data_IF_739476721797
#
_entry.id   IF_739476721797
#
_cell.length_a   1.000
_cell.length_b   1.000
_cell.length_c   1.000
_cell.angle_alpha   90.00
_cell.angle_beta   90.00
_cell.angle_gamma   90.00
#
_symmetry.space_group_name_H-M   'P 1'
#
loop_
_entity.id
_entity.type
_entity.pdbx_description
1 polymer ?
#
# COMPACT_ATOMS: atom_id res chain seq x y z
N UNK A 1 32.88 15.19 24.57
CA UNK A 1 31.49 15.60 24.52
C UNK A 1 30.83 15.26 25.71
N UNK A 2 30.26 15.94 26.34
CA UNK A 2 29.61 15.72 27.64
C UNK A 2 28.01 15.27 27.66
N UNK A 3 27.91 14.23 28.27
CA UNK A 3 26.70 13.35 28.18
C UNK A 3 25.93 14.15 28.99
N UNK A 4 26.13 14.52 29.60
CA UNK A 4 25.49 15.86 30.11
C UNK A 4 24.37 17.28 29.26
N UNK A 5 25.27 17.68 28.44
CA UNK A 5 24.81 18.52 27.25
C UNK A 5 24.32 17.77 26.63
N UNK A 6 24.20 16.68 26.07
CA UNK A 6 23.44 16.22 24.70
C UNK A 6 22.63 16.21 25.54
N UNK A 7 21.96 15.54 26.69
CA UNK A 7 20.50 15.60 27.26
C UNK A 7 19.75 16.27 27.36
N UNK A 8 20.73 17.64 27.85
CA UNK A 8 19.72 19.29 28.11
C UNK A 8 19.39 19.66 26.44
N UNK A 9 20.45 19.61 25.50
CA UNK A 9 20.21 20.11 23.98
C UNK A 9 19.16 19.09 23.36
N UNK A 10 19.00 17.93 23.08
CA UNK A 10 18.12 16.64 23.26
C UNK A 10 16.46 16.97 24.22
N UNK A 11 16.41 17.16 24.62
CA UNK A 11 15.36 17.81 25.56
C UNK A 11 14.49 18.89 25.22
N UNK A 12 15.22 20.22 24.98
CA UNK A 12 14.72 21.23 24.06
C UNK A 12 14.64 21.07 22.63
N UNK A 13 15.15 20.34 22.06
CA UNK A 13 14.56 20.06 20.35
C UNK A 13 13.03 19.17 20.69
N UNK A 14 13.12 18.18 21.37
CA UNK A 14 11.95 17.40 21.76
C UNK A 14 10.06 18.22 22.10
N UNK A 15 10.73 19.27 23.24
CA UNK A 15 9.96 20.26 23.45
C UNK A 15 8.98 21.22 22.80
N UNK A 16 9.88 21.80 21.66
CA UNK A 16 9.86 22.61 20.60
C UNK A 16 8.86 22.26 19.53
N UNK A 17 9.00 21.26 18.84
CA UNK A 17 8.41 20.42 18.31
C UNK A 17 6.49 20.18 18.89
N UNK A 18 6.15 19.91 20.46
CA UNK A 18 5.11 19.41 20.64
C UNK A 18 4.32 20.58 21.09
N UNK A 19 4.58 22.28 20.63
CA UNK A 19 4.33 22.86 21.08
C UNK A 19 4.11 24.27 19.44
N UNK A 20 4.29 23.78 18.49
CA UNK A 20 3.80 24.79 17.24
C UNK A 20 2.39 24.92 17.37
N UNK A 21 2.17 26.67 17.36
CA UNK A 21 0.60 26.97 17.31
C UNK A 21 0.06 26.94 16.16
N UNK A 22 -1.14 26.37 15.76
CA UNK A 22 -2.04 25.81 14.92
C UNK A 22 -1.81 26.86 13.87
N UNK A 23 -1.45 28.18 13.67
CA UNK A 23 -1.34 28.77 12.53
C UNK A 23 0.15 28.89 11.94
N UNK A 24 0.88 27.96 12.59
CA UNK A 24 2.47 27.61 12.13
C UNK A 24 2.98 26.54 11.45
N UNK A 25 1.60 25.63 11.96
CA UNK A 25 1.47 23.85 10.85
C UNK A 25 1.31 24.02 9.47
N UNK A 26 0.97 24.95 8.53
CA UNK A 26 0.73 25.16 7.13
C UNK A 26 2.66 25.16 7.02
N UNK A 27 2.97 26.09 7.51
CA UNK A 27 4.71 26.59 7.78
C UNK A 27 5.45 25.16 7.66
N UNK A 28 5.48 24.70 8.44
CA UNK A 28 6.30 23.16 8.69
C UNK A 28 5.62 22.10 8.22
N UNK A 29 4.52 21.96 7.34
CA UNK A 29 3.96 20.93 6.33
C UNK A 29 4.37 21.10 5.06
N UNK A 30 4.21 22.66 4.91
CA UNK A 30 5.52 23.26 4.06
C UNK A 30 6.79 23.01 3.74
N UNK A 31 7.53 23.07 4.86
CA UNK A 31 9.15 22.98 5.16
C UNK A 31 9.31 21.64 5.01
N UNK A 32 8.32 20.55 5.45
CA UNK A 32 8.31 19.05 5.31
C UNK A 32 8.05 18.78 3.99
N UNK A 33 7.22 19.64 3.23
CA UNK A 33 6.47 19.18 1.83
C UNK A 33 8.04 19.08 0.90
N UNK A 34 8.99 19.94 1.18
CA UNK A 34 10.12 20.50 0.54
C UNK A 34 11.14 19.98 0.84
N UNK A 35 11.84 19.48 2.12
CA UNK A 35 12.19 18.29 2.87
C UNK A 35 12.48 16.83 2.41
N UNK A 36 11.10 16.40 2.35
CA UNK A 36 10.73 15.02 2.13
C UNK A 36 10.24 15.44 0.62
N UNK A 37 11.74 14.69 0.11
CA UNK A 37 12.02 13.94 -1.40
C UNK A 37 10.98 13.07 -1.60
N UNK A 38 9.62 13.12 -1.60
CA UNK A 38 8.50 13.09 -1.96
C UNK A 38 8.77 10.99 -1.57
N UNK A 39 9.30 10.45 -0.38
CA UNK A 39 9.35 9.06 -0.32
C UNK A 39 7.79 8.61 -0.32
N UNK A 40 8.07 7.43 -0.86
CA UNK A 40 6.79 6.63 -1.31
C UNK A 40 6.18 5.36 -0.63
N UNK A 41 5.24 5.18 0.20
CA UNK A 41 5.40 3.73 0.57
C UNK A 41 4.79 3.37 -0.14
N UNK A 42 5.10 1.65 -0.97
CA UNK A 42 3.79 1.29 -1.17
C UNK A 42 3.02 0.06 -0.26
N UNK A 43 2.10 -0.27 -0.05
CA UNK A 43 1.62 -1.70 0.54
C UNK A 43 1.03 -2.07 -0.44
N UNK A 44 1.49 -3.90 -0.14
CA UNK A 44 1.23 -4.81 -0.76
C UNK A 44 0.16 -5.83 0.01
N UNK A 45 -0.88 -5.59 -0.38
CA UNK A 45 -2.13 -6.55 0.56
C UNK A 45 -1.58 -8.04 -0.25
N UNK A 46 -1.94 -9.02 0.44
CA UNK A 46 -2.37 -10.58 0.36
C UNK A 46 -3.46 -10.92 1.12
N UNK A 47 -4.49 -10.60 -0.17
CA UNK A 47 -5.99 -10.60 0.47
C UNK A 47 -6.72 -12.28 0.23
N UNK A 48 -7.49 -12.52 1.15
CA UNK A 48 -7.90 -14.08 0.88
C UNK A 48 -7.60 -14.87 2.15
N UNK A 49 -6.37 -14.30 3.44
CA UNK A 49 -6.18 -14.84 4.61
C UNK A 49 -5.02 -15.56 3.97
N UNK A 50 -4.15 -15.60 3.61
CA UNK A 50 -2.41 -15.69 3.18
C UNK A 50 -2.05 -16.81 4.52
N UNK A 51 -1.59 -17.65 4.25
CA UNK A 51 -1.35 -18.40 5.28
C UNK A 51 -0.10 -18.76 5.30
N UNK A 52 0.20 -18.11 6.75
CA UNK A 52 1.62 -16.96 6.82
C UNK A 52 2.97 -17.71 6.97
N UNK A 53 2.56 -19.72 7.71
CA UNK A 53 3.10 -20.46 8.07
C UNK A 53 4.10 -21.20 7.03
N UNK A 54 2.90 -21.27 5.92
CA UNK A 54 3.27 -21.96 4.64
C UNK A 54 4.18 -20.76 3.65
N UNK A 55 4.03 -19.72 3.76
CA UNK A 55 4.86 -18.37 3.35
C UNK A 55 6.24 -18.13 4.03
N UNK A 56 6.31 -18.10 5.34
CA UNK A 56 7.37 -17.73 6.41
C UNK A 56 7.35 -19.45 7.10
N UNK A 57 8.00 -20.20 6.82
CA UNK A 57 7.98 -21.55 6.93
C UNK A 57 8.84 -21.88 8.28
N UNK A 58 8.53 -22.31 9.62
CA UNK A 58 8.79 -22.25 10.54
C UNK A 58 10.08 -23.82 11.05
N UNK A 59 10.70 -24.33 9.62
CA UNK A 59 11.05 -25.77 9.49
C UNK A 59 11.91 -26.21 10.41
N UNK A 60 12.37 -25.11 11.55
CA UNK A 60 13.04 -25.65 12.86
C UNK A 60 11.75 -26.23 14.11
N UNK A 61 10.83 -26.01 13.75
CA UNK A 61 9.72 -26.19 14.58
C UNK A 61 8.80 -27.70 14.54
N UNK A 62 8.86 -28.33 15.43
CA UNK A 62 8.44 -30.25 15.20
C UNK A 62 6.90 -29.55 15.45
N UNK A 63 6.25 -28.47 15.87
CA UNK A 63 5.22 -28.25 15.75
C UNK A 63 3.93 -28.27 15.12
N UNK A 64 4.76 -27.29 14.25
CA UNK A 64 4.91 -27.06 12.90
C UNK A 64 4.17 -28.64 11.94
N UNK A 65 5.19 -29.47 11.99
CA UNK A 65 4.92 -30.74 11.52
C UNK A 65 3.96 -31.37 11.66
N UNK A 66 3.61 -31.38 13.29
CA UNK A 66 2.88 -32.38 13.84
C UNK A 66 1.50 -31.98 13.72
N UNK A 67 0.96 -30.37 13.78
CA UNK A 67 0.03 -29.75 12.97
C UNK A 67 -0.69 -29.60 11.49
N UNK A 68 0.03 -30.18 11.18
CA UNK A 68 0.30 -29.16 9.63
C UNK A 68 0.59 -31.09 8.53
N UNK A 69 0.08 -31.80 8.65
CA UNK A 69 0.46 -33.31 8.27
C UNK A 69 0.62 -33.24 7.10
N UNK A 70 -0.29 -32.69 6.22
CA UNK A 70 -1.04 -32.69 4.97
C UNK A 70 -0.55 -31.70 4.19
N UNK A 71 0.41 -30.17 4.87
CA UNK A 71 0.58 -29.44 4.29
C UNK A 71 1.80 -28.80 4.28
N UNK A 72 2.42 -29.41 5.50
CA UNK A 72 3.76 -28.97 5.88
C UNK A 72 4.83 -28.87 4.71
N UNK A 73 5.83 -27.85 4.67
CA UNK A 73 6.90 -27.70 3.72
C UNK A 73 8.40 -28.30 4.29
N UNK A 74 8.76 -29.23 3.97
CA UNK A 74 9.74 -30.14 4.36
C UNK A 74 11.29 -29.25 4.51
N UNK A 75 12.49 -29.21 5.79
CA UNK A 75 13.50 -28.43 5.73
C UNK A 75 14.46 -28.34 4.35
N UNK A 76 14.27 -29.76 3.65
CA UNK A 76 15.18 -29.10 2.75
C UNK A 76 14.44 -28.84 1.38
N UNK A 77 13.10 -28.31 1.61
CA UNK A 77 12.61 -27.72 0.20
C UNK A 77 12.32 -26.12 0.27
N UNK A 78 12.68 -25.58 1.75
CA UNK A 78 12.45 -24.36 2.16
C UNK A 78 13.93 -23.41 1.42
N UNK A 79 13.72 -22.13 1.24
CA UNK A 79 14.39 -20.85 0.98
C UNK A 79 15.00 -20.61 2.43
N UNK A 80 16.03 -20.98 2.91
CA UNK A 80 16.68 -20.65 4.40
C UNK A 80 16.80 -19.58 4.60
N UNK A 81 16.46 -18.88 5.94
CA UNK A 81 16.90 -17.31 5.71
C UNK A 81 17.32 -17.25 7.03
N UNK A 82 17.34 -18.55 8.37
CA UNK A 82 18.49 -18.82 9.55
C UNK A 82 17.64 -20.51 9.87
N UNK A 83 18.62 -20.54 10.93
CA UNK A 83 18.26 -22.30 10.99
C UNK A 83 16.66 -22.61 11.69
N UNK A 84 15.96 -21.71 11.75
CA UNK A 84 14.89 -21.93 12.29
C UNK A 84 13.54 -21.67 11.13
N UNK A 85 13.83 -20.98 10.58
CA UNK A 85 13.11 -20.41 9.44
C UNK A 85 13.15 -19.65 7.86
N UNK A 86 12.43 -20.37 7.19
CA UNK A 86 12.67 -19.94 5.36
C UNK A 86 11.42 -19.86 4.58
N UNK A 87 11.77 -19.10 3.82
CA UNK A 87 10.55 -19.17 2.48
C UNK A 87 10.20 -20.33 2.00
N UNK A 88 8.43 -19.97 1.58
CA UNK A 88 7.96 -21.39 0.69
C UNK A 88 8.85 -21.07 -0.52
N UNK A 89 9.40 -22.71 -1.07
CA UNK A 89 10.48 -22.89 -2.25
C UNK A 89 10.00 -22.08 -3.44
N UNK A 90 8.55 -21.69 -3.70
CA UNK A 90 7.85 -20.93 -5.06
C UNK A 90 8.34 -19.28 -4.48
N UNK A 91 8.93 -19.36 -3.71
CA UNK A 91 9.20 -17.58 -3.13
C UNK A 91 11.34 -17.19 -3.58
N UNK A 92 11.52 -17.96 -4.62
CA UNK A 92 12.81 -18.12 -4.86
C UNK A 92 13.22 -16.99 -5.32
N UNK A 93 12.71 -16.11 -5.54
CA UNK A 93 12.82 -14.66 -6.45
C UNK A 93 13.70 -13.34 -5.45
N UNK A 94 13.14 -13.71 -3.99
CA UNK A 94 13.18 -13.18 -2.69
C UNK A 94 14.31 -13.07 -2.15
N UNK A 95 15.12 -14.31 -2.70
CA UNK A 95 16.50 -14.54 -1.71
C UNK A 95 17.74 -13.87 -2.12
N UNK A 96 17.72 -13.19 -3.41
CA UNK A 96 18.55 -12.08 -3.96
C UNK A 96 17.97 -10.68 -2.69
N UNK A 97 16.84 -10.48 -2.94
CA UNK A 97 16.75 -9.42 -1.83
C UNK A 97 16.82 -9.72 -0.30
N UNK A 98 16.87 -10.72 0.27
CA UNK A 98 17.11 -11.05 1.64
C UNK A 98 18.16 -10.64 2.01
N UNK A 99 19.49 -11.48 0.67
CA UNK A 99 20.70 -11.24 1.42
C UNK A 99 21.18 -9.92 0.68
N UNK A 100 20.86 -9.50 0.17
CA UNK A 100 21.23 -7.79 0.35
C UNK A 100 21.04 -7.11 1.19
N UNK A 101 20.02 -7.58 2.10
CA UNK A 101 19.39 -7.04 3.83
C UNK A 101 18.46 -6.00 3.25
N UNK A 102 17.64 -6.46 1.97
CA UNK A 102 16.86 -5.11 1.37
C UNK A 102 15.35 -5.68 1.80
N UNK A 103 15.39 -6.58 2.39
CA UNK A 103 13.88 -7.64 3.02
C UNK A 103 14.41 -7.86 4.64
N UNK A 104 13.41 -7.71 5.14
CA UNK A 104 12.71 -7.71 6.91
C UNK A 104 11.69 -8.80 6.98
N UNK A 105 11.57 -9.76 7.86
CA UNK A 105 10.41 -10.27 8.31
C UNK A 105 10.20 -9.90 9.54
N UNK A 106 8.79 -10.18 10.14
CA UNK A 106 8.28 -9.17 11.37
C UNK A 106 7.28 -10.41 11.38
N UNK A 107 7.61 -11.59 12.03
CA UNK A 107 6.95 -12.00 12.72
C UNK A 107 5.65 -11.73 13.95
N UNK A 108 5.01 -12.70 14.03
CA UNK A 108 3.91 -12.53 15.28
C UNK A 108 3.33 -11.53 15.57
N UNK A 109 3.08 -11.00 14.33
CA UNK A 109 1.89 -9.55 14.15
C UNK A 109 0.56 -10.05 13.89
N UNK A 110 -0.26 -9.70 15.23
CA UNK A 110 -1.45 -9.79 14.62
C UNK A 110 -2.33 -9.12 15.78
N UNK A 111 -3.65 -9.33 15.78
CA UNK A 111 -4.55 -8.60 17.01
C UNK A 111 -5.18 -10.16 17.88
N UNK A 112 -5.69 -9.51 18.79
CA UNK A 112 -6.06 -10.63 20.14
C UNK A 112 -7.50 -11.05 19.78
N UNK A 113 -8.22 -12.20 20.14
CA UNK A 113 -9.04 -13.08 19.94
C UNK A 113 -9.28 -12.94 18.09
N UNK A 114 -8.83 -13.39 17.33
CA UNK A 114 -9.26 -13.50 15.99
C UNK A 114 -10.78 -14.33 15.81
N UNK A 115 -11.42 -13.41 15.12
CA UNK A 115 -12.70 -14.08 15.12
C UNK A 115 -13.07 -15.14 13.64
N UNK A 116 -11.58 -15.89 13.35
CA UNK A 116 -11.30 -16.25 11.67
C UNK A 116 -12.30 -16.21 10.81
N UNK A 117 -13.17 -14.75 10.53
CA UNK A 117 -13.36 -13.98 9.57
C UNK A 117 -12.30 -12.97 8.68
N UNK A 118 -12.59 -13.72 7.58
CA UNK A 118 -10.98 -13.22 6.80
C UNK A 118 -11.51 -11.31 6.39
N UNK A 119 -13.12 -11.53 6.03
CA UNK A 119 -13.63 -10.20 5.94
C UNK A 119 -13.04 -8.95 7.22
N UNK A 120 -13.42 -9.71 8.37
CA UNK A 120 -13.26 -9.21 9.71
C UNK A 120 -12.04 -8.36 9.84
N UNK A 121 -11.24 -9.86 9.51
CA UNK A 121 -9.94 -9.42 10.02
C UNK A 121 -9.26 -8.33 8.67
N UNK A 122 -9.75 -8.32 7.87
CA UNK A 122 -9.26 -7.38 6.91
C UNK A 122 -9.46 -5.73 7.20
N UNK A 123 -10.92 -5.80 7.62
CA UNK A 123 -11.48 -4.26 8.07
C UNK A 123 -10.67 -4.49 9.44
N UNK A 124 -9.99 -5.06 9.95
CA UNK A 124 -9.23 -4.78 11.23
C UNK A 124 -7.64 -3.95 10.98
N UNK A 125 -7.13 -4.84 9.76
CA UNK A 125 -6.03 -4.51 9.02
C UNK A 125 -5.86 -3.27 8.34
N UNK A 126 -6.90 -3.17 7.77
CA UNK A 126 -7.18 -2.01 7.12
C UNK A 126 -7.51 -0.81 7.74
N UNK A 127 -8.05 -0.48 8.91
CA UNK A 127 -8.47 0.14 9.87
C UNK A 127 -7.54 0.60 11.53
N UNK A 128 -6.88 -0.52 11.48
CA UNK A 128 -5.77 -0.90 12.37
C UNK A 128 -7.06 -0.84 13.72
N UNK A 129 -8.10 -0.88 14.00
CA UNK A 129 -9.01 -0.73 15.60
C UNK A 129 -8.51 -2.34 16.24
N UNK A 130 -8.98 -1.75 17.07
CA UNK A 130 -9.12 -2.98 18.18
C UNK A 130 -9.99 -4.27 17.29
N UNK A 131 -10.14 -5.28 18.25
CA UNK A 131 -10.91 -6.15 17.56
C UNK A 131 -12.48 -5.89 17.60
N UNK A 132 -12.63 -5.42 18.51
CA UNK A 132 -14.21 -5.20 18.95
C UNK A 132 -14.85 -3.64 18.38
N UNK A 133 -13.80 -2.82 17.69
CA UNK A 133 -14.22 -1.93 17.17
C UNK A 133 -14.22 -1.84 15.76
N UNK A 134 -15.64 -1.19 15.36
CA UNK A 134 -16.41 -1.27 13.36
C UNK A 134 -15.79 0.20 13.36
N UNK A 135 -14.95 0.50 12.44
CA UNK A 135 -14.53 1.88 11.90
C UNK A 135 -14.99 1.76 10.82
N UNK A 136 -15.39 3.12 10.21
CA UNK A 136 -16.26 3.37 8.86
C UNK A 136 -14.38 3.95 8.05
N UNK A 137 -13.52 4.40 8.35
CA UNK A 137 -11.95 4.67 8.09
C UNK A 137 -10.86 4.39 8.09
N UNK A 138 -9.99 3.76 7.35
CA UNK A 138 -9.08 3.17 7.68
C UNK A 138 -7.63 3.84 7.97
N UNK A 139 -6.65 3.45 8.17
CA UNK A 139 -5.43 4.24 8.47
C UNK A 139 -4.45 5.28 7.49
N UNK A 140 -4.67 4.43 6.64
CA UNK A 140 -4.28 5.79 4.86
C UNK A 140 -5.01 6.82 4.96
N UNK A 141 -6.12 7.25 5.14
CA UNK A 141 -7.19 7.60 4.98
C UNK A 141 -7.25 8.90 6.24
N UNK A 142 -7.35 8.51 7.27
CA UNK A 142 -7.02 9.04 8.77
C UNK A 142 -5.44 9.88 8.61
N UNK A 143 -4.30 9.21 7.81
CA UNK A 143 -3.11 9.92 8.01
C UNK A 143 -3.12 11.00 6.44
N UNK A 144 -3.85 11.00 5.48
CA UNK A 144 -4.48 11.97 4.78
C UNK A 144 -5.04 12.79 5.57
N UNK A 145 -6.59 13.01 6.22
CA UNK A 145 -6.97 13.52 6.77
C UNK A 145 -5.83 14.88 7.59
N UNK A 146 -5.16 14.02 8.46
CA UNK A 146 -3.89 14.75 8.89
C UNK A 146 -2.58 15.39 8.40
N UNK A 147 -2.31 14.56 7.60
CA UNK A 147 -0.80 15.20 7.01
C UNK A 147 -1.11 15.74 5.93
N UNK A 148 -2.36 15.60 5.11
CA UNK A 148 -2.41 16.21 3.65
C UNK A 148 -3.56 17.75 3.48
N UNK A 149 -3.48 18.22 4.61
CA UNK A 149 -4.28 19.01 4.64
C UNK A 149 -4.30 20.54 3.48
N UNK A 150 -3.07 20.59 3.12
CA UNK A 150 -2.62 21.56 1.97
C UNK A 150 -2.86 20.65 0.53
N UNK A 151 -2.86 19.34 0.48
CA UNK A 151 -3.26 18.67 -0.38
C UNK A 151 -4.25 19.04 -1.35
N UNK A 152 -3.92 19.57 -2.47
CA UNK A 152 -5.69 19.81 -3.48
C UNK A 152 -6.30 18.68 -3.51
N UNK A 153 -5.48 17.84 -4.51
CA UNK A 153 -6.23 16.33 -5.34
C UNK A 153 -5.96 14.50 -4.54
N UNK A 154 -7.11 13.82 -4.80
CA UNK A 154 -6.77 12.60 -4.25
C UNK A 154 -5.55 11.92 -4.66
N UNK A 155 -5.36 11.91 -5.97
CA UNK A 155 -3.64 11.54 -6.03
C UNK A 155 -2.28 10.98 -5.36
N UNK A 156 -2.64 12.14 -4.16
CA UNK A 156 -1.87 12.16 -2.92
C UNK A 156 -1.86 10.29 -2.45
N UNK A 157 -2.49 9.49 -2.72
CA UNK A 157 -2.68 7.98 -2.45
C UNK A 157 -3.46 7.21 -3.59
N UNK A 158 -3.06 6.69 -3.99
CA UNK A 158 -3.37 5.40 -5.19
C UNK A 158 -3.27 4.33 -4.80
N UNK A 159 -4.52 3.47 -4.88
CA UNK A 159 -4.71 2.40 -4.93
C UNK A 159 -4.68 1.58 -6.92
N UNK A 160 -4.24 0.65 -6.96
CA UNK A 160 -4.18 0.32 -8.35
C UNK A 160 -5.07 -0.69 -8.42
N UNK A 161 -6.11 -0.32 -8.50
CA UNK A 161 -7.17 -1.81 -7.85
C UNK A 161 -8.47 -1.11 -8.73
N UNK A 162 -9.84 -1.54 -8.81
CA UNK A 162 -10.81 -0.94 -9.19
C UNK A 162 -11.65 -0.27 -8.74
N UNK A 163 -11.45 -0.92 -7.35
CA UNK A 163 -11.89 -0.01 -6.05
C UNK A 163 -11.18 0.21 -4.98
N UNK A 164 -11.57 1.16 -4.25
CA UNK A 164 -10.95 1.67 -3.30
C UNK A 164 -11.07 0.67 -1.87
N UNK A 165 -10.26 0.19 -1.24
CA UNK A 165 -9.95 -0.34 0.14
C UNK A 165 -10.35 0.89 1.17
N UNK A 166 -10.85 -0.13 2.44
CA UNK A 166 -11.33 0.72 3.60
C UNK A 166 -10.12 1.58 4.16
N UNK A 167 -8.88 1.16 4.08
CA UNK A 167 -7.76 1.69 4.30
C UNK A 167 -7.40 2.84 3.73
N UNK A 168 -8.26 3.36 2.64
CA UNK A 168 -7.73 4.34 1.89
C UNK A 168 -8.72 5.51 1.99
N UNK A 169 -9.54 5.31 2.73
CA UNK A 169 -10.86 6.07 2.94
C UNK A 169 -10.49 6.77 4.59
N UNK A 170 -10.46 8.04 4.23
CA UNK A 170 -10.56 9.16 5.21
C UNK A 170 -12.29 9.32 5.72
N UNK A 171 -12.06 10.65 6.95
CA UNK A 171 -13.19 11.03 7.31
C UNK A 171 -13.57 12.17 6.50
N UNK A 172 -12.87 12.67 5.97
CA UNK A 172 -12.81 13.88 4.80
C UNK A 172 -11.80 13.78 3.30
N UNK A 173 -10.83 12.76 3.48
CA UNK A 173 -9.61 12.88 2.22
C UNK A 173 -9.76 11.09 2.18
N UNK A 174 -9.56 11.04 0.57
CA UNK A 174 -9.51 9.31 0.51
C UNK A 174 -8.83 9.58 -1.02
N UNK A 175 -7.90 8.04 -0.80
CA UNK A 175 -7.09 8.02 -1.92
C UNK A 175 -7.93 7.91 -3.46
N UNK A 176 -7.50 7.71 -4.78
CA UNK A 176 -7.90 7.43 -5.77
C UNK A 176 -7.66 5.77 -6.16
N UNK A 177 -8.60 4.91 -6.76
CA UNK A 177 -8.80 3.73 -7.08
C UNK A 177 -8.36 3.71 -8.52
N UNK A 178 -6.84 3.29 -9.69
CA UNK A 178 -7.09 2.79 -10.77
C UNK A 178 -6.23 2.03 -11.45
N UNK A 179 -6.63 1.43 -12.15
CA UNK A 179 -5.64 0.40 -12.88
C UNK A 179 -5.11 0.80 -14.08
N UNK A 180 -5.81 1.63 -14.92
CA UNK A 180 -4.96 2.50 -16.26
C UNK A 180 -5.12 3.68 -16.39
N UNK A 181 -3.68 4.23 -15.73
CA UNK A 181 -4.13 6.26 -16.03
C UNK A 181 -5.11 6.77 -17.41
N UNK A 182 -4.73 5.67 -18.70
CA UNK A 182 -5.48 6.29 -19.77
C UNK A 182 -6.86 5.72 -19.82
N UNK A 183 -6.93 4.78 -19.23
CA UNK A 183 -8.33 4.58 -19.27
C UNK A 183 -9.29 5.56 -18.30
N UNK A 184 -8.94 6.05 -17.39
CA UNK A 184 -9.13 6.60 -16.53
C UNK A 184 -9.40 8.34 -17.01
N UNK A 185 -8.13 8.27 -17.58
CA UNK A 185 -8.83 10.35 -18.18
C UNK A 185 -8.81 10.21 -19.46
N UNK A 186 -9.10 8.53 -20.50
CA UNK A 186 -10.78 9.08 -21.35
C UNK A 186 -11.76 9.12 -21.02
N UNK A 187 -12.04 7.97 -19.75
CA UNK A 187 -12.93 8.24 -19.24
C UNK A 187 -13.57 9.54 -18.60
N UNK A 188 -12.67 10.11 -17.89
CA UNK A 188 -13.17 11.76 -17.16
C UNK A 188 -12.95 12.44 -18.11
N UNK A 189 -12.81 12.15 -19.41
CA UNK A 189 -12.27 13.40 -20.95
C UNK A 189 -13.41 13.45 -21.50
N UNK A 190 -14.53 12.10 -21.42
CA UNK A 190 -16.18 12.12 -22.47
C UNK A 190 -16.44 12.97 -22.46
N UNK A 191 -17.27 13.40 -23.31
CA UNK A 191 -18.57 14.83 -23.47
C UNK A 191 -19.14 14.66 -22.57
N UNK A 192 -19.93 12.81 -22.38
CA UNK A 192 -21.48 13.02 -21.64
C UNK A 192 -20.92 13.51 -20.42
N UNK A 193 -19.62 12.94 -19.83
CA UNK A 193 -18.58 12.63 -18.49
C UNK A 193 -18.45 14.66 -18.32
N UNK A 194 -18.20 15.60 -19.32
CA UNK A 194 -17.73 16.94 -19.30
C UNK A 194 -18.78 17.35 -18.57
N UNK A 195 -20.30 17.07 -19.59
CA UNK A 195 -21.48 17.82 -19.97
C UNK A 195 -22.35 17.39 -18.45
N UNK A 196 -22.01 16.56 -17.84
CA UNK A 196 -22.43 16.24 -16.46
C UNK A 196 -21.83 17.42 -15.48
N UNK A 197 -20.53 17.48 -15.38
CA UNK A 197 -19.77 18.32 -15.10
C UNK A 197 -19.57 20.25 -14.74
N UNK A 198 -20.65 20.17 -16.23
CA UNK A 198 -20.95 21.50 -16.29
C UNK A 198 -22.14 21.83 -16.03
N UNK A 199 -23.19 21.12 -15.94
CA UNK A 199 -24.49 21.11 -15.99
C UNK A 199 -24.99 21.70 -14.43
N UNK A 200 -24.59 21.24 -13.58
CA UNK A 200 -24.70 22.02 -12.35
C UNK A 200 -23.68 22.26 -11.15
N UNK A 201 -23.14 23.34 -11.59
CA UNK A 201 -22.58 23.80 -10.82
C UNK A 201 -23.26 25.06 -9.62
N UNK A 202 -24.82 24.59 -9.85
CA UNK A 202 -25.65 25.56 -8.31
C UNK A 202 -25.86 24.71 -7.51
N UNK A 203 -25.31 23.21 -7.44
CA UNK A 203 -25.66 22.54 -6.67
C UNK A 203 -24.46 21.66 -5.41
N UNK A 204 -23.27 22.27 -5.50
CA UNK A 204 -21.99 22.31 -4.89
C UNK A 204 -22.55 22.49 -3.65
N UNK A 205 -23.79 23.16 -3.01
CA UNK A 205 -24.09 23.48 -1.72
C UNK A 205 -25.32 22.10 -1.25
N UNK A 206 -25.42 21.45 -1.61
CA UNK A 206 -26.04 20.00 -1.52
C UNK A 206 -25.33 19.24 -0.80
N UNK A 207 -25.47 18.65 -0.11
CA UNK A 207 -24.29 17.93 0.94
C UNK A 207 -23.78 16.60 0.04
N UNK A 208 -24.94 15.47 -0.17
CA UNK A 208 -24.74 14.56 -1.20
C UNK A 208 -24.05 15.13 -3.06
N UNK A 209 -25.08 15.70 -3.46
CA UNK A 209 -24.99 16.34 -4.98
C UNK A 209 -23.45 16.92 -5.04
N UNK A 210 -23.07 17.86 -4.36
CA UNK A 210 -22.34 18.64 -4.18
C UNK A 210 -20.85 17.63 -3.79
N UNK A 211 -20.67 16.49 -2.83
CA UNK A 211 -19.83 15.54 -2.83
C UNK A 211 -19.55 14.72 -3.56
N UNK A 212 -20.65 14.29 -4.29
CA UNK A 212 -20.22 13.77 -5.70
C UNK A 212 -19.68 14.81 -6.85
N UNK A 213 -20.43 16.04 -7.08
CA UNK A 213 -19.58 16.85 -8.12
C UNK A 213 -18.26 17.06 -7.53
N UNK A 214 -17.59 17.45 -6.69
CA UNK A 214 -16.82 17.30 -6.23
C UNK A 214 -15.87 16.31 -6.29
N UNK A 215 -15.97 14.82 -6.02
CA UNK A 215 -15.50 13.71 -5.99
C UNK A 215 -15.02 13.55 -7.64
N UNK A 216 -16.28 13.79 -8.29
CA UNK A 216 -15.67 14.02 -10.28
C UNK A 216 -14.82 15.13 -10.82
N UNK A 217 -14.74 15.69 -10.34
CA UNK A 217 -13.53 17.03 -10.20
C UNK A 217 -12.40 16.83 -9.79
N UNK A 218 -12.89 16.35 -8.94
CA UNK A 218 -11.24 16.11 -8.04
C UNK A 218 -10.61 14.63 -8.71
N UNK A 219 -11.35 13.68 -9.05
CA UNK A 219 -11.01 13.03 -10.40
C UNK A 219 -10.55 13.05 -11.48
N UNK A 220 -11.19 14.07 -11.86
CA UNK A 220 -10.53 14.79 -13.58
C UNK A 220 -9.57 15.10 -13.26
N UNK A 221 -8.93 15.71 -12.41
CA UNK A 221 -8.10 16.76 -12.35
C UNK A 221 -6.83 15.62 -11.97
N UNK A 222 -7.21 14.82 -11.26
CA UNK A 222 -6.28 13.75 -10.67
C UNK A 222 -6.19 13.11 -12.13
N UNK A 223 -6.92 12.43 -12.68
CA UNK A 223 -6.71 11.82 -14.07
C UNK A 223 -6.16 12.59 -14.88
N UNK A 224 -5.97 13.57 -15.05
CA UNK A 224 -5.48 14.95 -16.32
C UNK A 224 -3.71 14.96 -15.52
N UNK A 225 -3.77 15.00 -14.54
CA UNK A 225 -2.19 14.90 -13.66
C UNK A 225 -1.65 14.01 -13.68
N UNK A 226 -2.39 12.34 -13.39
CA UNK A 226 -1.73 11.28 -13.60
C UNK A 226 -1.00 10.60 -14.92
N UNK A 227 -2.07 10.98 -16.20
CA UNK A 227 -1.85 10.78 -17.15
C UNK A 227 -0.53 11.18 -17.95
N UNK A 228 -0.88 12.62 -17.50
CA UNK A 228 0.68 13.53 -17.92
C UNK A 228 1.33 13.19 -17.41
N UNK A 229 1.76 12.95 -16.29
CA UNK A 229 3.07 12.69 -15.72
C UNK A 229 3.63 11.22 -16.02
N UNK A 230 3.35 10.58 -15.76
CA UNK A 230 3.14 8.96 -16.32
C UNK A 230 3.89 8.70 -17.22
N UNK A 231 3.55 9.49 -18.63
CA UNK A 231 4.20 9.19 -20.01
C UNK A 231 5.07 9.56 -19.68
N UNK A 232 5.83 10.49 -18.99
CA UNK A 232 7.47 10.94 -19.03
C UNK A 232 8.57 9.59 -18.72
N UNK A 233 7.98 8.50 -18.02
CA UNK A 233 8.88 7.40 -17.91
C UNK A 233 8.21 5.95 -18.74
N UNK A 234 8.70 4.92 -19.66
CA UNK A 234 8.48 3.75 -19.76
C UNK A 234 9.76 3.30 -18.85
N UNK A 235 9.37 2.00 -18.45
CA UNK A 235 10.18 1.01 -17.52
C UNK A 235 10.56 0.00 -19.02
N UNK A 236 12.15 -0.06 -18.53
CA UNK A 236 12.47 -1.24 -19.94
C UNK A 236 12.44 -2.27 -19.05
N UNK A 237 12.35 -2.14 -18.09
CA UNK A 237 12.48 -3.83 -17.07
C UNK A 237 10.99 -5.11 -17.67
N UNK A 238 11.21 -5.98 -17.64
CA UNK A 238 10.64 -6.91 -18.03
C UNK A 238 9.93 -7.83 -16.40
N UNK A 239 8.58 -7.51 -16.70
CA UNK A 239 7.76 -8.26 -15.95
C UNK A 239 7.32 -9.21 -15.96
N UNK A 240 6.91 -10.13 -14.90
CA UNK A 240 6.22 -11.73 -14.82
C UNK A 240 4.88 -11.22 -16.26
N UNK A 241 4.28 -11.81 -16.52
CA UNK A 241 2.66 -12.18 -16.66
C UNK A 241 1.92 -12.11 -15.80
N UNK A 242 1.14 -11.67 -14.86
CA UNK A 242 0.37 -11.28 -13.81
C UNK A 242 0.14 -10.38 -13.68
N UNK A 243 -1.47 -10.69 -13.18
CA UNK A 243 -1.99 -8.97 -13.07
C UNK A 243 -1.34 -8.38 -11.46
N UNK A 244 -0.81 -8.95 -10.84
CA UNK A 244 0.06 -8.30 -9.35
C UNK A 244 1.56 -7.96 -10.04
N UNK A 245 1.88 -8.29 -10.90
CA UNK A 245 3.27 -7.53 -12.00
C UNK A 245 2.92 -6.32 -12.44
N UNK A 246 1.98 -6.60 -12.92
CA UNK A 246 1.16 -5.44 -13.69
C UNK A 246 1.02 -4.18 -13.04
N UNK A 247 0.26 -4.23 -11.75
CA UNK A 247 -0.12 -3.62 -10.44
C UNK A 247 1.73 -2.46 -10.06
N UNK A 248 2.28 -3.58 -9.38
CA UNK A 248 3.38 -3.25 -9.84
C UNK A 248 4.58 -2.47 -10.51
N UNK A 249 4.33 -2.59 -12.41
CA UNK A 249 4.89 -2.12 -12.91
C UNK A 249 4.35 -0.66 -12.93
N UNK A 250 2.78 -0.36 -12.89
CA UNK A 250 2.42 1.05 -12.89
C UNK A 250 2.85 1.70 -11.97
N UNK A 251 3.01 1.13 -10.50
CA UNK A 251 3.62 1.92 -9.60
C UNK A 251 4.71 1.99 -9.61
N UNK A 252 5.55 1.08 -10.05
CA UNK A 252 7.50 2.06 -10.52
C UNK A 252 7.43 2.84 -11.91
N UNK A 253 6.22 2.68 -12.28
CA UNK A 253 6.14 3.75 -13.35
C UNK A 253 5.47 5.21 -12.59
N UNK A 254 4.93 5.06 -12.20
CA UNK A 254 4.51 6.52 -11.22
C UNK A 254 5.44 6.93 -10.98
N UNK A 255 6.20 6.43 -9.79
CA UNK A 255 7.64 6.66 -8.77
C UNK A 255 8.38 7.19 -10.04
N UNK A 256 8.80 6.74 -10.80
CA UNK A 256 9.66 6.50 -11.91
C UNK A 256 9.49 8.41 -12.86
N UNK A 257 8.18 7.99 -12.88
CA UNK A 257 7.64 9.81 -13.70
C UNK A 257 7.41 11.01 -12.68
N UNK A 258 8.09 10.57 -11.41
CA UNK A 258 7.73 11.87 -10.40
C UNK A 258 6.80 12.39 -9.55
N UNK A 259 5.37 11.16 -9.85
CA UNK A 259 4.31 11.23 -9.17
C UNK A 259 4.36 11.48 -8.21
N UNK A 260 3.66 13.34 -7.76
CA UNK A 260 3.50 13.56 -6.13
C UNK A 260 2.81 12.60 -5.05
N UNK A 261 3.14 11.14 -5.13
CA UNK A 261 1.95 10.48 -4.85
C UNK A 261 2.75 10.27 -3.62
N UNK A 262 1.96 9.77 -2.14
CA UNK A 262 2.95 9.69 -1.22
C UNK A 262 2.51 7.79 -0.76
N UNK A 263 1.11 7.90 -1.01
CA UNK A 263 1.07 6.09 -0.67
C UNK A 263 0.90 5.53 -1.92
N UNK A 264 0.98 4.42 -2.43
CA UNK A 264 0.78 3.34 -3.19
C UNK A 264 0.21 2.12 -2.58
N UNK A 265 -1.31 1.57 -2.93
CA UNK A 265 -1.70 0.25 -2.42
C UNK A 265 -1.41 -0.33 -3.59
N UNK A 266 -1.46 -2.00 -3.25
CA UNK A 266 -1.84 -2.87 -4.71
C UNK A 266 -2.07 -3.75 -3.76
N UNK A 267 -2.81 -4.81 -4.70
CA UNK A 267 -3.51 -6.43 -3.98
C UNK A 267 -3.05 -7.54 -4.55
N UNK A 268 -3.00 -8.49 -4.11
CA UNK A 268 -2.85 -9.78 -4.84
C UNK A 268 -3.63 -10.58 -3.93
N UNK A 269 -4.69 -11.12 -4.66
CA UNK A 269 -6.03 -12.13 -4.22
C UNK A 269 -5.67 -13.48 -4.56
N UNK A 270 -6.73 -14.57 -3.72
CA UNK A 270 -6.80 -15.40 -4.24
C UNK A 270 -5.81 -16.48 -2.84
N UNK A 271 -5.75 -16.07 -1.91
CA UNK A 271 -4.73 -16.84 -0.23
C UNK A 271 -6.77 -17.46 0.29
N UNK A 272 -7.56 -17.37 -0.13
CA UNK A 272 -9.01 -18.31 0.51
C UNK A 272 -9.03 -19.11 -0.60
N UNK A 273 -7.96 -20.20 0.01
CA UNK A 273 -7.65 -21.72 -1.10
C UNK A 273 -9.00 -23.08 -1.23
N UNK A 274 -9.04 -22.63 0.50
CA UNK A 274 -10.44 -23.97 1.15
C UNK A 274 -9.81 -25.81 0.70
N UNK A 275 -9.17 -25.79 -0.40
CA UNK A 275 -8.57 -27.10 -0.76
C UNK A 275 -7.67 -26.72 -1.88
N UNK A 276 -6.19 -27.64 -1.77
CA UNK A 276 -5.56 -27.38 -3.14
C UNK A 276 -4.27 -26.32 -2.22
N UNK A 277 -4.54 -26.23 -1.57
CA UNK A 277 -3.62 -24.94 -0.40
C UNK A 277 -1.91 -24.51 -1.06
N UNK A 278 -1.29 -26.13 -1.08
CA UNK A 278 0.04 -25.98 -1.00
C UNK A 278 0.24 -25.58 -2.75
N UNK A 279 -0.83 -26.44 -4.03
CA UNK A 279 -0.32 -25.67 -5.01
C UNK A 279 -0.80 -24.07 -5.41
N UNK A 280 -2.38 -24.16 -4.94
CA UNK A 280 -2.72 -22.91 -4.80
C UNK A 280 -2.15 -21.36 -4.86
N UNK A 281 -1.92 -21.77 -3.12
CA UNK A 281 -0.59 -20.70 -2.75
C UNK A 281 0.84 -20.79 -3.09
N UNK A 282 1.24 -21.84 -3.13
CA UNK A 282 2.58 -21.56 -4.32
C UNK A 282 2.52 -21.13 -5.56
N UNK A 283 1.32 -20.96 -6.04
CA UNK A 283 1.51 -20.02 -7.43
C UNK A 283 1.34 -18.64 -7.39
N UNK A 284 0.77 -18.15 -6.07
CA UNK A 284 0.38 -16.91 -5.71
C UNK A 284 1.55 -16.19 -4.86
N UNK A 285 2.30 -17.22 -4.36
CA UNK A 285 3.76 -16.69 -3.73
C UNK A 285 4.80 -16.84 -4.75
N UNK A 286 4.29 -17.06 -5.82
CA UNK A 286 5.37 -17.08 -7.00
C UNK A 286 5.11 -15.92 -7.42
N UNK A 287 4.08 -15.43 -7.66
CA UNK A 287 3.78 -14.34 -8.24
C UNK A 287 3.96 -13.18 -7.63
N UNK A 288 3.72 -12.69 -6.25
CA UNK A 288 4.23 -12.21 -5.43
C UNK A 288 5.98 -12.34 -5.35
N UNK A 289 6.76 -13.12 -5.25
CA UNK A 289 8.05 -13.13 -5.23
C UNK A 289 8.29 -12.90 -6.85
N UNK A 290 8.10 -13.09 -7.88
CA UNK A 290 8.82 -12.40 -9.08
C UNK A 290 8.47 -11.16 -9.46
N UNK A 291 6.94 -10.67 -9.33
CA UNK A 291 6.65 -9.17 -9.22
C UNK A 291 7.36 -8.65 -8.61
N UNK A 292 7.53 -8.60 -7.39
CA UNK A 292 8.40 -7.61 -6.16
C UNK A 292 9.95 -7.54 -6.37
N UNK A 293 10.66 -8.78 -7.08
CA UNK A 293 12.04 -8.95 -7.91
C UNK A 293 11.88 -7.98 -8.63
N UNK A 294 11.26 -8.21 -9.87
CA UNK A 294 10.99 -7.09 -10.82
C UNK A 294 10.31 -5.92 -10.53
N UNK A 295 9.79 -5.76 -9.42
CA UNK A 295 9.62 -4.09 -9.51
C UNK A 295 10.87 -3.74 -8.46
N UNK A 296 11.76 -4.13 -7.02
CA UNK A 296 12.77 -3.44 -6.95
C UNK A 296 13.99 -3.06 -7.44
N UNK A 297 13.94 -4.68 -8.96
CA UNK A 297 14.99 -4.53 -10.16
C UNK A 297 15.29 -2.66 -10.61
N UNK A 298 13.45 -3.17 -11.59
CA UNK A 298 12.81 -1.92 -11.74
C UNK A 298 13.56 -0.26 -11.31
N UNK A 299 13.26 -0.11 -10.17
CA UNK A 299 13.04 0.74 -9.42
C UNK A 299 14.52 1.29 -8.63
N UNK A 300 15.53 0.11 -8.90
CA UNK A 300 16.96 0.15 -8.81
C UNK A 300 17.95 0.75 -9.71
N UNK A 301 17.08 0.46 -11.31
CA UNK A 301 17.28 0.88 -12.67
C UNK A 301 17.41 2.64 -12.70
N UNK A 302 16.66 3.21 -11.59
CA UNK A 302 16.09 4.84 -12.04
C UNK A 302 16.92 5.29 -10.92
#
# INVERSE_FOLDING_TARGET
>A
MNRRNFLRNTGFVAAGSLFVPAFMKPLEAMALDELSLYKNLVVVQLSGGNDGLNTVVPFGNDIYYQKRKSIAIKPEEVIKLNDMQGLNPNMQALQEIYDQGWMTIINDVGYPNPDRSHFRSMDIWQTGSDSNQFLSTGWIGRYLDSNCQTCKFPYTAIEVDDSLSLAMKGQTKKGIALKDPAALYRNTNDPFFKAVLQSDKEHLDEDNLGYLYKTMIETQSSASYIQNTSKIYKSQSTYPQSGFANQLKTVSKFISSGLKTRVYYVSLSGFDTHVNQLNQQGNLLKQYSEGMAAFLKDLKTN
#
